data_IF_870385247787
#
_entry.id   IF_870385247787
#
_cell.length_a   1.000
_cell.length_b   1.000
_cell.length_c   1.000
_cell.angle_alpha   90.00
_cell.angle_beta   90.00
_cell.angle_gamma   90.00
#
_symmetry.space_group_name_H-M   'P 1'
#
loop_
_entity.id
_entity.type
_entity.pdbx_description
1 polymer ?
#
# COMPACT_ATOMS: atom_id res chain seq x y z
N UNK A 1 -7.75 -4.88 -15.90
CA UNK A 1 -7.66 -3.61 -18.02
C UNK A 1 -9.16 -2.71 -17.45
N UNK A 2 -9.94 -3.16 -16.97
CA UNK A 2 -11.41 -2.55 -16.55
C UNK A 2 -11.02 -1.16 -16.22
N UNK A 3 -10.74 -1.08 -14.87
CA UNK A 3 -10.38 -0.05 -14.26
C UNK A 3 -9.55 1.25 -14.95
N UNK A 4 -8.65 0.80 -15.65
CA UNK A 4 -8.12 1.88 -16.37
C UNK A 4 -8.84 2.94 -17.14
N UNK A 5 -9.86 2.03 -17.91
CA UNK A 5 -11.10 2.83 -18.75
C UNK A 5 -12.08 3.75 -17.59
N UNK A 6 -12.02 3.40 -15.92
CA UNK A 6 -12.85 4.07 -15.57
C UNK A 6 -12.76 5.77 -15.47
N UNK A 7 -13.39 6.68 -15.35
CA UNK A 7 -13.04 8.25 -14.94
C UNK A 7 -11.72 8.60 -14.48
N UNK A 8 -10.73 9.56 -14.92
CA UNK A 8 -9.66 9.51 -14.17
C UNK A 8 -9.64 9.90 -13.10
N UNK A 9 -10.59 10.65 -11.99
CA UNK A 9 -10.60 10.73 -10.67
C UNK A 9 -10.54 9.73 -10.14
N UNK A 10 -11.48 8.43 -10.50
CA UNK A 10 -11.95 7.18 -9.48
C UNK A 10 -10.19 6.52 -9.52
N UNK A 11 -10.21 6.25 -8.26
CA UNK A 11 -8.57 4.85 -7.67
C UNK A 11 -9.44 4.03 -7.65
N UNK A 12 -8.37 2.76 -7.64
CA UNK A 12 -8.60 1.51 -6.91
C UNK A 12 -8.10 1.02 -5.75
N UNK A 13 -8.73 0.74 -4.64
CA UNK A 13 -7.80 0.44 -3.47
C UNK A 13 -7.66 -1.18 -3.56
N UNK A 14 -6.75 -1.51 -3.06
CA UNK A 14 -6.19 -3.19 -2.73
C UNK A 14 -5.64 -3.42 -1.74
N UNK A 15 -6.10 -3.98 -0.31
CA UNK A 15 -5.92 -4.77 0.50
C UNK A 15 -4.65 -5.59 0.75
N UNK A 16 -3.62 -5.56 1.37
CA UNK A 16 -2.21 -5.79 1.46
C UNK A 16 -2.16 -6.44 2.80
N UNK A 17 -2.38 -7.89 2.96
CA UNK A 17 -1.78 -8.69 4.32
C UNK A 17 -0.53 -8.48 5.05
N UNK A 18 -0.41 -8.54 6.32
CA UNK A 18 1.52 -9.14 6.62
C UNK A 18 1.94 -10.18 5.67
N UNK A 19 1.16 -11.15 5.25
CA UNK A 19 1.78 -12.20 4.90
C UNK A 19 2.40 -11.97 3.32
N UNK A 20 1.59 -10.81 2.71
CA UNK A 20 2.08 -10.47 1.09
C UNK A 20 3.32 -9.40 1.52
N UNK A 21 3.28 -8.74 2.79
CA UNK A 21 4.46 -8.08 2.79
C UNK A 21 5.79 -8.76 3.18
N UNK A 22 5.40 -9.81 3.71
CA UNK A 22 6.72 -10.64 4.20
C UNK A 22 6.99 -11.24 2.48
N UNK A 23 6.50 -11.51 1.66
CA UNK A 23 6.58 -12.25 -0.03
C UNK A 23 7.55 -11.04 -0.30
N UNK A 24 8.77 -11.46 -0.70
CA UNK A 24 9.43 -10.33 -1.55
C UNK A 24 9.49 -9.86 -2.78
N UNK A 25 8.17 -10.59 -3.49
CA UNK A 25 7.79 -10.08 -4.59
C UNK A 25 6.59 -9.95 -4.57
N UNK A 26 6.02 -8.35 -3.39
CA UNK A 26 4.87 -8.16 -3.64
C UNK A 26 4.96 -6.54 -4.16
N UNK A 27 6.21 -6.19 -4.63
CA UNK A 27 6.43 -4.79 -5.51
C UNK A 27 6.58 -5.48 -6.66
N UNK A 28 7.16 -6.34 -6.86
CA UNK A 28 7.02 -7.09 -8.50
C UNK A 28 5.90 -7.23 -8.98
N UNK A 29 5.12 -7.98 -7.95
CA UNK A 29 3.54 -8.19 -8.36
C UNK A 29 2.45 -6.90 -8.47
N UNK A 30 3.18 -6.14 -8.02
CA UNK A 30 2.18 -4.76 -8.10
C UNK A 30 2.52 -3.89 -9.30
N UNK A 31 4.11 -4.34 -9.63
CA UNK A 31 4.58 -3.58 -10.76
C UNK A 31 3.95 -4.27 -12.42
N UNK A 32 4.15 -5.73 -12.31
CA UNK A 32 3.51 -6.13 -13.20
C UNK A 32 1.56 -5.94 -13.53
N UNK A 33 0.96 -5.92 -12.54
CA UNK A 33 -0.49 -5.85 -12.13
C UNK A 33 -0.67 -4.31 -13.28
N UNK A 34 0.71 -3.51 -12.63
CA UNK A 34 0.14 -2.18 -13.32
C UNK A 34 0.83 -1.87 -14.78
N UNK A 35 1.53 -2.51 -15.67
CA UNK A 35 2.09 -2.76 -16.45
C UNK A 35 0.65 -3.47 -17.63
N UNK A 36 0.46 -4.83 -16.66
CA UNK A 36 -0.53 -5.74 -17.63
C UNK A 36 -2.02 -4.84 -17.51
N UNK A 37 -2.02 -4.14 -16.45
CA UNK A 37 -3.61 -3.04 -16.54
C UNK A 37 -3.76 -2.38 -17.38
N UNK A 38 -2.61 -1.00 -17.37
CA UNK A 38 -2.11 -0.09 -18.03
C UNK A 38 -3.12 0.95 -17.17
N UNK A 39 -3.08 1.06 -15.69
CA UNK A 39 -3.85 1.68 -14.63
C UNK A 39 -2.14 2.56 -14.30
N UNK A 40 -3.06 3.52 -14.34
CA UNK A 40 -2.06 4.87 -13.93
C UNK A 40 -1.62 4.42 -12.09
N UNK A 41 -0.11 4.32 -12.05
CA UNK A 41 -0.06 3.98 -10.56
C UNK A 41 -0.69 4.93 -9.78
N UNK A 42 -0.75 6.51 -9.89
CA UNK A 42 -1.04 6.96 -8.76
C UNK A 42 -2.82 6.77 -8.10
N UNK A 43 -3.26 5.91 -9.22
CA UNK A 43 -4.56 5.44 -9.08
C UNK A 43 -5.18 4.33 -8.43
N UNK A 44 -3.67 3.72 -8.17
CA UNK A 44 -4.10 2.35 -7.02
C UNK A 44 -3.54 3.02 -5.35
N UNK A 45 -4.18 2.58 -4.86
CA UNK A 45 -4.15 2.92 -3.57
C UNK A 45 -3.81 1.20 -2.75
N UNK A 46 -2.93 1.12 -2.29
CA UNK A 46 -2.76 -0.23 -1.21
C UNK A 46 -2.80 -0.11 0.47
N UNK A 47 -4.04 -0.52 1.07
CA UNK A 47 -4.38 -0.75 2.16
C UNK A 47 -3.63 -1.35 2.55
N UNK A 48 -2.77 -0.88 3.99
CA UNK A 48 -1.71 -1.86 4.88
C UNK A 48 -2.53 -1.62 6.23
N UNK A 49 -2.23 -2.71 7.13
CA UNK A 49 -3.06 -2.98 8.78
C UNK A 49 -1.95 -2.72 9.50
N UNK A 50 -2.67 -2.13 10.38
CA UNK A 50 -1.74 -1.27 11.26
C UNK A 50 -0.21 -2.94 12.30
N UNK A 51 -1.36 -4.04 11.57
CA UNK A 51 -0.46 -5.46 12.73
C UNK A 51 0.49 -6.15 11.10
N UNK A 52 0.37 -5.43 9.98
CA UNK A 52 1.39 -5.38 9.07
C UNK A 52 2.59 -4.60 9.02
N UNK A 53 2.24 -3.59 9.89
CA UNK A 53 3.26 -2.64 9.71
C UNK A 53 4.43 -2.88 11.07
N UNK A 54 3.84 -3.89 12.20
CA UNK A 54 4.32 -4.32 13.14
C UNK A 54 4.91 -5.32 13.35
N UNK A 55 4.62 -6.41 12.26
CA UNK A 55 4.95 -7.68 12.67
C UNK A 55 6.70 -7.37 12.04
N UNK A 56 6.95 -7.28 10.73
CA UNK A 56 8.17 -7.21 10.28
C UNK A 56 8.72 -5.87 10.02
N UNK A 57 8.80 -4.60 10.84
CA UNK A 57 8.70 -3.48 10.25
C UNK A 57 9.73 -2.97 9.65
N UNK A 58 10.89 -3.62 9.29
CA UNK A 58 12.32 -3.53 8.21
C UNK A 58 11.60 -3.57 6.83
N UNK A 59 11.13 -5.36 6.59
CA UNK A 59 10.96 -5.22 5.66
C UNK A 59 9.53 -5.08 4.71
N UNK A 60 8.50 -4.66 5.74
CA UNK A 60 7.29 -3.84 5.59
C UNK A 60 7.34 -2.80 4.85
N UNK A 61 8.15 -2.13 6.10
CA UNK A 61 9.34 -0.32 5.85
C UNK A 61 9.84 -0.74 4.58
N UNK A 62 10.16 -0.89 3.70
CA UNK A 62 11.40 -1.26 2.48
C UNK A 62 10.40 -1.70 0.85
N UNK A 63 9.28 -1.96 1.48
CA UNK A 63 8.15 -2.43 0.90
C UNK A 63 7.67 -1.52 0.46
N UNK A 64 6.70 -0.89 1.43
CA UNK A 64 6.37 0.72 1.22
C UNK A 64 6.71 1.64 0.42
N UNK A 65 8.41 1.62 0.65
CA UNK A 65 8.99 2.64 0.51
C UNK A 65 9.49 2.07 -1.02
N UNK A 66 9.68 1.11 -1.75
CA UNK A 66 9.76 0.66 -3.15
C UNK A 66 7.95 1.04 -3.74
N UNK A 67 7.14 0.45 -3.13
CA UNK A 67 5.79 0.77 -3.63
C UNK A 67 5.56 2.27 -3.55
N UNK A 68 6.17 2.83 -2.95
CA UNK A 68 6.08 4.24 -3.50
C UNK A 68 6.49 5.27 -4.13
N UNK A 69 7.67 4.35 -4.86
CA UNK A 69 8.64 4.82 -5.73
C UNK A 69 7.66 4.45 -7.29
N UNK A 70 7.36 3.44 -7.11
CA UNK A 70 6.18 3.13 -8.34
C UNK A 70 5.40 3.91 -8.78
N UNK A 71 4.99 5.18 -7.42
CA UNK A 71 4.43 6.09 -7.73
C UNK A 71 2.78 5.66 -7.15
N UNK A 72 2.35 4.65 -6.53
CA UNK A 72 1.27 4.37 -6.07
C UNK A 72 1.01 4.84 -4.69
N UNK A 73 -0.59 4.94 -4.30
CA UNK A 73 -0.93 5.64 -2.60
C UNK A 73 -0.52 4.83 -1.65
N UNK A 74 -0.22 4.91 -0.45
CA UNK A 74 -0.22 3.95 0.46
C UNK A 74 -1.28 4.56 1.55
N UNK A 75 -2.23 3.81 1.99
CA UNK A 75 -3.34 3.97 3.19
C UNK A 75 -2.95 3.49 4.16
N UNK A 76 -3.49 3.73 5.69
CA UNK A 76 -3.28 2.24 7.01
C UNK A 76 -4.89 2.19 7.03
N UNK A 77 -4.85 1.23 6.97
CA UNK A 77 -6.52 0.19 7.28
C UNK A 77 -6.53 -0.11 8.77
N UNK A 78 -7.79 -0.10 9.32
CA UNK A 78 -8.00 -0.16 10.56
C UNK A 78 -7.37 0.12 11.63
N UNK A 79 -6.82 1.62 12.19
CA UNK A 79 -6.15 2.61 12.88
C UNK A 79 -6.79 2.32 14.40
N UNK A 80 -7.14 1.07 14.73
CA UNK A 80 -7.80 1.22 15.98
C UNK A 80 -7.66 0.20 17.11
N UNK A 81 -6.89 -0.50 17.11
CA UNK A 81 -6.05 -1.75 17.80
C UNK A 81 -4.86 -1.45 18.98
N UNK A 82 -4.27 0.13 18.68
CA UNK A 82 -3.87 0.38 20.16
C UNK A 82 -1.91 -0.42 19.75
N UNK A 83 -2.00 -1.26 18.92
CA UNK A 83 -0.38 -1.12 18.91
C UNK A 83 0.45 -0.28 18.39
N UNK A 84 0.24 0.54 17.47
CA UNK A 84 1.34 1.44 16.66
C UNK A 84 1.26 2.93 17.84
N UNK A 85 2.16 3.67 18.43
CA UNK A 85 2.29 4.96 18.67
C UNK A 85 1.92 5.77 17.72
N UNK A 86 1.21 6.68 17.37
CA UNK A 86 0.97 7.63 16.38
C UNK A 86 2.43 8.31 15.71
N UNK A 87 3.31 8.54 16.85
CA UNK A 87 4.81 8.53 16.32
C UNK A 87 5.52 7.77 15.59
N UNK A 88 5.28 6.65 15.56
CA UNK A 88 5.91 5.72 14.47
C UNK A 88 4.79 6.06 13.23
N UNK A 89 3.49 5.71 12.96
CA UNK A 89 3.00 6.54 11.86
C UNK A 89 3.26 7.07 11.16
N UNK A 90 3.89 8.23 11.19
CA UNK A 90 4.38 9.77 11.22
C UNK A 90 5.67 9.21 10.48
N UNK A 91 6.48 8.36 10.61
CA UNK A 91 8.06 7.76 10.12
C UNK A 91 7.64 7.15 8.95
N UNK A 92 6.87 6.83 8.78
CA UNK A 92 5.93 5.53 7.17
C UNK A 92 5.53 6.96 6.22
N UNK A 93 5.96 6.24 4.84
CA UNK A 93 5.26 7.23 4.13
C UNK A 93 4.08 6.83 3.23
N UNK A 94 2.76 7.31 4.06
CA UNK A 94 1.87 6.75 4.13
C UNK A 94 1.18 8.43 3.37
N UNK A 95 0.09 7.98 2.83
CA UNK A 95 -0.80 8.83 1.96
C UNK A 95 -2.07 9.52 2.71
N UNK A 96 -2.62 8.25 3.34
CA UNK A 96 -3.59 8.61 3.90
C UNK A 96 -4.03 7.63 5.55
N UNK A 97 -4.42 7.99 6.45
CA UNK A 97 -4.83 7.07 7.62
C UNK A 97 -6.71 6.68 7.29
N UNK A 98 -7.13 5.77 7.30
CA UNK A 98 -8.74 5.52 7.71
C UNK A 98 -9.03 5.33 8.82
N UNK A 99 -10.43 6.18 9.38
CA UNK A 99 -10.63 5.89 10.61
C UNK A 99 -12.17 5.22 10.42
#
# INVERSE_FOLDING_TARGET
AECAKWPVQTSVSVNLSAKDFRSRDIVQKVREALANSGLAAHRLEIEVTETALLDDKSLTRESIEDLKALGVRIALDDSGTGYSSLSYLHKLPLDKIKI
#
